data_IF_595083098015
#
_entry.id   IF_595083098015
#
_cell.length_a   1.000
_cell.length_b   1.000
_cell.length_c   1.000
_cell.angle_alpha   90.00
_cell.angle_beta   90.00
_cell.angle_gamma   90.00
#
_symmetry.space_group_name_H-M   'P 1'
#
loop_
_entity.id
_entity.type
_entity.pdbx_description
1 polymer ?
#
# COMPACT_ATOMS: atom_id res chain seq x y z
N UNK A 1 1.81 5.11 22.69
CA UNK A 1 3.09 4.15 21.48
C UNK A 1 3.99 5.13 21.11
N UNK A 2 5.26 4.74 21.16
CA UNK A 2 6.25 5.83 20.77
C UNK A 2 6.76 5.72 19.40
N UNK A 3 7.91 6.59 18.88
CA UNK A 3 7.58 6.53 17.90
C UNK A 3 8.75 5.08 17.54
N UNK A 4 9.26 4.64 18.38
CA UNK A 4 10.19 3.59 18.38
C UNK A 4 9.74 2.62 18.24
N UNK A 5 8.45 2.37 19.06
CA UNK A 5 7.28 1.17 18.39
C UNK A 5 7.08 0.87 16.92
N UNK A 6 6.87 1.84 16.60
CA UNK A 6 6.55 1.87 14.87
C UNK A 6 7.43 1.30 14.30
N UNK A 7 7.36 0.43 13.03
CA UNK A 7 8.51 -0.78 12.48
C UNK A 7 7.81 -0.36 11.02
N UNK A 8 8.58 0.01 9.76
CA UNK A 8 8.01 -0.01 8.28
C UNK A 8 7.22 -1.64 8.16
N UNK A 9 6.19 -1.94 7.72
CA UNK A 9 5.67 -2.67 7.28
C UNK A 9 4.86 -3.18 8.00
N UNK A 10 4.43 -3.19 8.96
CA UNK A 10 4.09 -2.60 10.32
C UNK A 10 2.16 -2.34 10.03
N UNK A 11 1.35 -2.84 10.81
CA UNK A 11 0.08 -2.97 10.30
C UNK A 11 -1.02 -2.72 11.74
N UNK A 12 -1.48 -0.99 11.27
CA UNK A 12 -2.14 -0.60 12.51
C UNK A 12 -2.85 -0.12 12.42
N UNK A 13 -4.28 0.13 13.51
CA UNK A 13 -5.60 -0.07 12.99
C UNK A 13 -6.01 1.55 13.34
N UNK A 14 -6.36 2.51 12.26
CA UNK A 14 -7.33 3.80 12.90
C UNK A 14 -8.13 3.57 14.40
N UNK A 15 -8.67 4.59 15.08
CA UNK A 15 -9.79 4.49 15.74
C UNK A 15 -10.90 4.28 15.25
N UNK A 16 -11.59 3.63 15.78
CA UNK A 16 -13.03 3.36 15.53
C UNK A 16 -13.72 4.95 15.82
N UNK A 17 -13.60 5.69 16.79
CA UNK A 17 -14.11 7.12 17.06
C UNK A 17 -13.33 8.64 16.32
N UNK A 18 -14.26 8.88 15.71
CA UNK A 18 -13.55 10.12 14.53
C UNK A 18 -12.62 10.62 15.92
N UNK A 19 -11.61 11.06 15.46
CA UNK A 19 -10.95 11.88 16.40
C UNK A 19 -11.34 13.63 16.57
N UNK A 20 -12.14 13.92 17.07
CA UNK A 20 -13.19 15.04 16.45
C UNK A 20 -11.97 16.18 15.84
N UNK A 21 -12.73 16.62 14.49
CA UNK A 21 -12.03 17.44 13.60
C UNK A 21 -11.11 17.28 13.11
N UNK A 22 -10.26 15.95 13.12
CA UNK A 22 -9.19 15.73 11.88
C UNK A 22 -9.30 14.96 10.68
N UNK A 23 -9.53 15.62 9.69
CA UNK A 23 -9.54 15.06 8.39
C UNK A 23 -7.71 14.63 7.92
N UNK A 24 -8.21 13.61 7.82
CA UNK A 24 -6.90 12.81 7.09
C UNK A 24 -7.21 12.76 5.76
N UNK A 25 -6.39 14.22 4.89
CA UNK A 25 -6.36 13.76 3.59
C UNK A 25 -5.38 12.69 3.04
N UNK A 26 -5.85 12.48 1.73
CA UNK A 26 -4.56 11.55 1.31
C UNK A 26 -3.70 12.67 0.34
N UNK A 27 -2.03 11.95 0.77
CA UNK A 27 -0.96 12.78 0.74
C UNK A 27 -1.01 12.03 -0.65
N UNK A 28 0.34 12.83 -1.64
CA UNK A 28 1.32 12.28 -2.04
C UNK A 28 0.65 12.57 -3.48
N UNK A 29 1.88 12.22 -4.81
CA UNK A 29 1.64 12.23 -6.33
C UNK A 29 0.11 11.35 -6.69
N UNK A 30 0.17 10.26 -6.25
CA UNK A 30 -0.87 9.76 -6.46
C UNK A 30 -2.71 10.15 -6.13
N UNK A 31 -2.68 11.43 -5.12
CA UNK A 31 -3.81 11.12 -4.56
C UNK A 31 -5.04 11.81 -5.41
N UNK A 32 -5.93 11.81 -5.87
CA UNK A 32 -7.31 12.09 -7.09
C UNK A 32 -8.13 12.76 -5.77
N UNK A 33 -7.69 14.00 -5.96
CA UNK A 33 -8.76 14.91 -5.07
C UNK A 33 -8.72 15.18 -3.57
N UNK A 34 -7.56 14.68 -2.85
CA UNK A 34 -8.00 14.59 -1.39
C UNK A 34 -8.53 13.71 -1.11
N UNK A 35 -9.18 12.71 -1.44
CA UNK A 35 -9.84 11.53 -0.79
C UNK A 35 -9.52 11.50 0.38
N UNK A 36 -10.54 11.79 1.47
CA UNK A 36 -10.55 11.87 3.05
C UNK A 36 -10.56 9.92 3.59
N UNK A 37 -9.21 10.08 3.93
CA UNK A 37 -8.99 8.55 5.20
C UNK A 37 -11.01 8.89 5.76
N UNK A 38 -12.13 8.03 5.00
CA UNK A 38 -13.09 7.83 5.40
C UNK A 38 -12.61 7.09 7.29
N UNK A 39 -13.18 7.58 8.18
CA UNK A 39 -12.81 6.71 9.53
C UNK A 39 -14.54 6.10 10.51
N UNK A 40 -15.43 6.61 9.46
CA UNK A 40 -16.46 6.06 9.91
C UNK A 40 -16.83 4.23 10.10
N UNK A 41 -16.76 4.09 11.36
CA UNK A 41 -17.48 2.80 11.76
C UNK A 41 -16.44 1.44 12.13
N UNK A 42 -16.09 1.49 11.65
CA UNK A 42 -14.03 0.50 11.53
C UNK A 42 -12.64 0.71 12.25
N UNK A 43 -12.42 -0.05 12.71
CA UNK A 43 -11.00 0.10 12.51
C UNK A 43 -10.12 -0.30 11.47
N UNK A 44 -10.33 0.34 10.39
CA UNK A 44 -9.31 0.13 9.49
C UNK A 44 -7.98 0.04 9.39
N UNK A 45 -7.54 -1.48 8.89
CA UNK A 45 -5.84 -1.67 8.78
C UNK A 45 -5.11 -1.00 7.71
N UNK A 46 -4.29 -0.37 8.37
CA UNK A 46 -2.97 0.63 8.05
C UNK A 46 -1.59 -0.36 7.84
N UNK A 47 -1.31 -0.07 6.41
CA UNK A 47 0.20 -1.02 6.24
C UNK A 47 1.27 0.62 6.91
N UNK A 48 2.11 0.70 7.47
CA UNK A 48 3.19 1.82 7.57
C UNK A 48 4.30 1.54 6.67
N UNK A 49 4.41 2.85 5.63
CA UNK A 49 5.42 2.32 3.97
C UNK A 49 6.44 3.78 4.38
N UNK A 50 6.22 4.59 5.62
CA UNK A 50 7.03 5.59 5.32
C UNK A 50 7.10 6.38 7.24
N UNK A 51 8.02 6.60 7.70
CA UNK A 51 7.88 7.05 8.85
C UNK A 51 9.07 8.84 8.77
N UNK A 52 7.95 9.68 8.99
CA UNK A 52 9.16 11.23 9.50
C UNK A 52 8.46 11.76 10.43
N UNK A 53 9.37 11.61 11.67
CA UNK A 53 9.45 11.93 12.93
C UNK A 53 8.33 11.66 14.04
N UNK A 54 7.27 12.56 14.25
CA UNK A 54 6.22 12.23 14.68
C UNK A 54 4.93 11.55 13.70
N UNK A 55 5.01 11.45 12.40
CA UNK A 55 4.24 11.14 11.88
C UNK A 55 4.67 9.87 10.61
N UNK A 56 3.68 9.15 9.87
CA UNK A 56 3.99 7.64 9.32
C UNK A 56 3.20 7.91 7.98
N UNK A 57 3.48 7.56 7.06
CA UNK A 57 2.86 7.73 6.09
C UNK A 57 2.49 6.22 6.13
N UNK A 58 0.75 6.00 5.49
CA UNK A 58 0.25 4.53 5.45
C UNK A 58 -0.55 4.48 4.03
N UNK A 59 -1.04 3.56 4.11
CA UNK A 59 -1.69 2.35 2.75
C UNK A 59 -2.78 1.79 3.57
N UNK A 60 -3.99 2.52 3.14
CA UNK A 60 -5.62 1.33 3.59
C UNK A 60 -5.16 0.06 3.20
N UNK A 61 -5.56 -0.73 4.11
CA UNK A 61 -5.61 -2.06 3.95
C UNK A 61 -7.65 -2.35 4.16
N UNK A 62 -8.11 -3.37 2.56
CA UNK A 62 -9.09 -3.32 2.80
C UNK A 62 -9.41 -5.09 2.95
N UNK A 63 -10.36 -5.73 3.21
CA UNK A 63 -10.97 -6.80 3.17
C UNK A 63 -11.75 -7.19 1.64
N UNK A 64 -12.28 -6.36 0.92
CA UNK A 64 -13.02 -6.16 0.01
C UNK A 64 -12.08 -6.48 -1.41
N UNK A 65 -12.46 -7.38 -2.25
CA UNK A 65 -11.75 -7.72 -3.43
C UNK A 65 -11.99 -6.09 -3.91
N UNK A 66 -10.44 -5.64 -4.67
CA UNK A 66 -10.95 -4.90 -5.42
C UNK A 66 -11.53 -5.04 -6.92
N UNK A 67 -12.56 -4.15 -7.35
CA UNK A 67 -13.42 -3.92 -8.84
C UNK A 67 -11.67 -4.37 -9.92
N UNK A 68 -12.52 -4.95 -10.83
CA UNK A 68 -11.14 -5.38 -11.79
C UNK A 68 -10.79 -4.04 -12.77
N UNK A 69 -11.34 -3.00 -12.47
CA UNK A 69 -11.09 -1.92 -13.28
C UNK A 69 -9.93 -0.91 -12.71
N UNK A 70 -9.69 -1.80 -11.02
CA UNK A 70 -8.74 -0.54 -10.33
C UNK A 70 -7.73 -2.00 -9.23
N UNK A 71 -7.74 -3.21 -9.96
CA UNK A 71 -7.16 -3.93 -9.38
C UNK A 71 -5.64 -3.88 -9.80
N UNK A 72 -5.05 -3.04 -10.67
CA UNK A 72 -3.76 -2.77 -10.48
C UNK A 72 -3.23 -1.79 -9.56
N UNK A 73 -4.51 -1.50 -8.88
CA UNK A 73 -3.95 -0.20 -7.74
C UNK A 73 -3.75 -1.11 -6.00
N UNK A 74 -4.22 -2.31 -6.12
CA UNK A 74 -3.89 -3.04 -4.79
C UNK A 74 -3.23 -4.38 -5.00
N UNK A 75 -2.20 -4.63 -3.89
CA UNK A 75 -1.81 -5.78 -3.83
C UNK A 75 -2.50 -6.63 -2.51
N UNK A 76 -2.48 -8.11 -3.16
CA UNK A 76 -2.84 -8.66 -2.28
C UNK A 76 -2.06 -9.37 -1.16
N UNK A 77 -2.47 -9.75 0.44
CA UNK A 77 -2.23 -10.06 1.21
C UNK A 77 -2.68 -11.08 2.03
N UNK A 78 -2.05 -12.45 1.51
CA UNK A 78 -2.61 -13.65 2.05
C UNK A 78 -3.04 -13.86 3.56
N UNK A 79 -4.14 -14.24 3.76
CA UNK A 79 -4.96 -14.89 5.30
C UNK A 79 -4.13 -16.05 5.20
N UNK A 80 -4.07 -16.49 6.57
CA UNK A 80 -2.99 -17.40 6.91
C UNK A 80 -4.34 -18.61 6.88
N UNK A 81 -5.69 -18.64 7.13
CA UNK A 81 -6.55 -19.41 6.40
C UNK A 81 -6.55 -20.20 5.41
N UNK A 82 -6.35 -19.32 4.51
CA UNK A 82 -6.69 -19.49 2.96
C UNK A 82 -5.65 -19.95 2.07
N UNK A 83 -4.27 -19.92 2.88
CA UNK A 83 -3.25 -20.26 2.01
C UNK A 83 -1.91 -21.29 3.26
N UNK A 84 -2.60 -22.64 3.63
CA UNK A 84 -1.83 -22.80 4.49
C UNK A 84 -0.49 -23.25 4.10
N UNK A 85 -0.26 -23.73 2.59
CA UNK A 85 0.58 -24.70 1.85
C UNK A 85 1.10 -24.03 0.46
N UNK A 86 1.13 -22.61 0.63
CA UNK A 86 1.66 -21.61 -0.78
C UNK A 86 3.24 -21.75 -0.39
N UNK A 87 4.51 -22.88 -1.08
CA UNK A 87 5.62 -22.52 -1.74
C UNK A 87 6.13 -21.51 -1.61
N UNK A 88 5.51 -20.21 -2.92
CA UNK A 88 5.77 -19.27 -3.62
C UNK A 88 3.81 -18.51 -3.68
N UNK A 89 3.93 -17.66 -2.91
CA UNK A 89 2.66 -16.91 -2.95
C UNK A 89 2.50 -15.88 -4.12
N UNK A 90 1.16 -16.04 -4.49
CA UNK A 90 1.36 -14.50 -5.74
C UNK A 90 0.37 -14.08 -4.64
N UNK A 91 1.36 -13.10 -3.68
CA UNK A 91 0.58 -12.15 -3.04
C UNK A 91 1.97 -11.68 -1.78
N UNK A 92 1.24 -10.47 -1.06
CA UNK A 92 2.21 -10.20 0.35
C UNK A 92 1.95 -10.93 1.43
N UNK A 93 2.90 -11.36 1.88
CA UNK A 93 3.15 -11.96 3.14
C UNK A 93 3.35 -12.01 4.72
N UNK A 94 2.70 -12.17 5.85
CA UNK A 94 3.67 -11.77 6.93
C UNK A 94 4.05 -12.33 7.64
N UNK A 95 5.32 -11.80 8.30
CA UNK A 95 6.35 -12.46 8.97
C UNK A 95 5.72 -12.55 10.31
N UNK A 96 4.84 -11.88 11.11
CA UNK A 96 4.32 -11.11 12.39
C UNK A 96 2.89 -11.49 12.23
N UNK A 97 2.55 -12.06 13.27
CA UNK A 97 0.56 -11.56 13.32
C UNK A 97 0.35 -12.84 12.02
N UNK A 98 -0.65 -12.83 12.07
CA UNK A 98 -1.90 -12.97 10.92
C UNK A 98 -3.19 -12.11 10.69
N UNK A 99 -3.25 -12.24 9.53
CA UNK A 99 -4.74 -12.09 8.36
C UNK A 99 -5.83 -12.87 8.85
N UNK A 100 -7.57 -12.99 9.20
CA UNK A 100 -8.38 -14.35 9.53
C UNK A 100 -8.82 -14.41 7.68
N UNK A 101 -8.27 -13.62 6.60
CA UNK A 101 -8.86 -13.70 5.33
C UNK A 101 -7.67 -12.81 4.65
N UNK A 102 -7.98 -12.93 3.43
CA UNK A 102 -6.68 -12.69 2.34
C UNK A 102 -7.65 -10.71 2.06
N UNK A 103 -6.62 -9.51 2.23
CA UNK A 103 -6.61 -8.30 1.94
C UNK A 103 -6.41 -8.17 1.44
N UNK A 104 -5.88 -6.84 1.14
CA UNK A 104 -5.68 -5.84 -0.12
C UNK A 104 -5.39 -4.48 0.43
N UNK A 105 -3.96 -4.09 -0.02
CA UNK A 105 -3.32 -2.82 0.51
C UNK A 105 -3.73 -2.37 -0.92
N UNK A 106 -4.27 -1.04 -0.72
CA UNK A 106 -4.82 0.14 -1.50
C UNK A 106 -3.67 1.01 -1.56
N UNK A 107 -2.95 0.75 -3.07
CA UNK A 107 -1.64 2.04 -3.24
C UNK A 107 -2.06 3.31 -4.36
N UNK A 108 -3.82 3.22 -4.24
CA UNK A 108 -3.65 4.56 -5.15
C UNK A 108 -3.76 6.00 -3.87
N UNK A 109 -4.15 5.28 -2.80
CA UNK A 109 -4.30 6.47 -1.74
C UNK A 109 -2.91 6.29 -0.39
N UNK A 110 -2.47 7.31 -0.30
CA UNK A 110 -1.03 7.39 0.68
C UNK A 110 -2.32 8.43 1.34
N UNK A 111 -1.98 8.14 2.81
CA UNK A 111 -2.08 9.19 4.13
C UNK A 111 -0.83 9.37 5.15
N UNK A 112 -0.73 10.51 5.25
CA UNK A 112 0.10 10.76 6.66
C UNK A 112 -0.42 11.52 7.80
N UNK A 113 -0.51 10.50 8.49
CA UNK A 113 -0.91 10.39 10.12
C UNK A 113 -0.31 10.51 10.92
N UNK A 114 -0.45 11.03 11.74
CA UNK A 114 0.28 10.80 13.78
C UNK A 114 0.26 9.92 14.02
N UNK A 115 1.42 9.00 15.05
CA UNK A 115 1.85 8.36 15.33
C UNK A 115 1.01 7.73 16.37
N UNK A 116 0.48 9.07 17.47
CA UNK A 116 -0.11 8.84 18.34
C UNK A 116 -2.02 8.77 17.93
N UNK A 117 -1.98 9.38 16.84
CA UNK A 117 -3.59 8.38 16.38
C UNK A 117 -3.47 7.28 16.04
N UNK A 118 -2.34 6.22 16.04
CA UNK A 118 -2.37 4.85 15.49
C UNK A 118 -2.80 3.71 16.62
N UNK A 119 -3.43 2.89 16.24
CA UNK A 119 -3.71 1.78 17.67
C UNK A 119 -3.27 0.76 16.88
N UNK A 120 -3.00 -0.54 17.95
CA UNK A 120 -2.57 -1.57 17.96
C UNK A 120 -3.74 -2.65 17.31
N UNK A 121 -3.48 -3.02 15.63
CA UNK A 121 -4.46 -3.16 15.24
C UNK A 121 -5.42 -4.97 15.84
N UNK A 122 -4.44 -5.73 16.49
CA UNK A 122 -4.57 -7.06 17.19
C UNK A 122 -3.11 -7.52 17.77
N UNK A 123 -3.62 -7.93 18.69
CA UNK A 123 -2.46 -8.37 20.00
C UNK A 123 -1.28 -8.53 19.45
N UNK A 124 -1.04 -9.06 18.82
CA UNK A 124 -0.11 -9.99 17.34
C UNK A 124 0.59 -8.93 16.82
N UNK A 125 0.47 -7.65 16.68
CA UNK A 125 0.76 -6.41 15.79
C UNK A 125 1.24 -7.09 14.16
N UNK A 126 0.46 -7.56 13.67
CA UNK A 126 0.58 -7.87 12.01
C UNK A 126 1.68 -7.17 11.34
N UNK A 127 3.04 -7.74 10.74
CA UNK A 127 3.75 -6.90 9.68
C UNK A 127 3.65 -8.03 8.44
N UNK A 128 4.05 -7.41 7.52
CA UNK A 128 4.47 -7.63 6.40
C UNK A 128 6.06 -8.47 6.49
N UNK A 129 5.95 -9.05 5.72
CA UNK A 129 7.37 -9.67 5.73
C UNK A 129 8.42 -8.98 5.30
N UNK A 130 9.81 -8.74 5.54
CA UNK A 130 10.79 -7.90 4.66
C UNK A 130 10.44 -7.86 3.50
N UNK A 131 10.71 -8.78 2.44
CA UNK A 131 10.51 -9.71 1.01
C UNK A 131 9.46 -8.73 0.10
N UNK A 132 7.94 -9.04 1.23
CA UNK A 132 6.93 -8.61 0.88
C UNK A 132 6.80 -6.95 1.24
N UNK A 133 7.32 -5.95 2.05
CA UNK A 133 7.81 -4.78 2.19
C UNK A 133 8.19 -4.69 1.11
N UNK A 134 9.52 -5.07 0.71
CA UNK A 134 10.51 -4.85 -0.51
C UNK A 134 9.81 -4.25 -1.92
N UNK A 135 8.43 -5.76 -2.09
CA UNK A 135 7.66 -5.64 -2.72
C UNK A 135 6.70 -4.90 -3.01
N UNK A 136 6.09 -4.34 -1.89
CA UNK A 136 5.24 -3.30 -1.81
C UNK A 136 5.83 -2.08 -2.16
N UNK A 137 7.11 -1.82 -1.58
CA UNK A 137 8.07 -0.99 -1.84
C UNK A 137 8.42 -0.29 -3.73
N UNK A 138 8.55 -1.49 -3.96
CA UNK A 138 8.89 -1.46 -5.64
C UNK A 138 8.02 -1.26 -6.89
N UNK A 139 6.60 -1.46 -6.45
CA UNK A 139 5.32 -1.32 -6.96
C UNK A 139 4.96 0.49 -6.42
N UNK A 140 4.97 0.52 -5.48
CA UNK A 140 4.66 1.94 -4.81
C UNK A 140 5.78 2.91 -6.03
N UNK A 141 7.27 2.83 -6.30
CA UNK A 141 7.87 3.72 -6.67
C UNK A 141 7.66 3.20 -8.56
N UNK A 142 7.44 2.46 -9.04
CA UNK A 142 6.96 1.97 -10.54
C UNK A 142 6.04 2.53 -11.02
N UNK A 143 5.48 3.04 -10.05
CA UNK A 143 3.72 4.15 -10.42
C UNK A 143 4.23 5.46 -9.82
N UNK A 144 5.17 5.92 -9.28
CA UNK A 144 5.58 7.28 -9.23
C UNK A 144 6.34 7.46 -10.69
N UNK A 145 7.04 6.80 -11.22
CA UNK A 145 7.55 7.18 -12.68
C UNK A 145 6.51 7.43 -13.67
N UNK A 146 6.58 8.91 -13.92
CA UNK A 146 6.13 9.69 -15.38
C UNK A 146 5.64 8.33 -16.26
N UNK A 147 4.93 8.09 -16.98
CA UNK A 147 4.75 7.60 -18.15
C UNK A 147 5.19 7.57 -19.61
N UNK A 148 6.87 8.69 -19.26
CA UNK A 148 7.30 9.31 -20.61
C UNK A 148 8.51 8.26 -20.62
N UNK A 149 8.58 7.31 -20.91
CA UNK A 149 9.54 6.18 -21.68
C UNK A 149 8.99 5.35 -22.36
N UNK A 150 8.27 5.30 -23.54
CA UNK A 150 7.83 4.61 -24.26
C UNK A 150 7.25 5.56 -26.16
N UNK A 151 7.87 6.44 -25.76
CA UNK A 151 8.36 7.14 -27.12
C UNK A 151 9.54 7.58 -27.90
N UNK A 152 10.61 7.07 -28.07
CA UNK A 152 11.21 7.19 -29.11
C UNK A 152 11.91 5.71 -29.57
N UNK A 153 11.29 4.81 -30.60
CA UNK A 153 11.81 4.02 -31.15
C UNK A 153 10.70 3.92 -32.56
N UNK A 154 10.51 4.77 -33.35
CA UNK A 154 10.46 4.34 -34.68
C UNK A 154 9.92 5.85 -35.33
N UNK A 155 11.36 6.30 -35.40
CA UNK A 155 11.76 7.13 -36.93
C UNK A 155 12.94 7.03 -37.41
N UNK A 156 12.91 5.99 -38.62
CA UNK A 156 14.26 6.10 -39.76
C UNK A 156 15.63 5.40 -39.39
N UNK A 157 15.63 4.11 -39.93
CA UNK A 157 16.63 4.12 -41.00
C UNK A 157 16.42 3.08 -42.53
N UNK A 158 15.68 3.62 -43.34
CA UNK A 158 15.64 3.12 -44.14
C UNK A 158 15.90 3.72 -45.47
N UNK A 159 17.17 3.74 -45.97
CA UNK A 159 17.99 4.49 -46.85
C UNK A 159 19.02 3.27 -47.12
N UNK A 160 19.01 2.27 -47.64
CA UNK A 160 19.82 1.46 -48.54
C UNK A 160 18.82 0.89 -50.09
N UNK A 161 18.78 1.14 -51.08
CA UNK A 161 19.34 0.77 -52.40
C UNK A 161 18.76 1.72 -53.91
N UNK A 162 20.08 2.55 -54.10
CA UNK A 162 19.69 2.39 -55.56
C UNK A 162 19.64 0.94 -56.09
N UNK A 163 18.87 1.06 -57.27
CA UNK A 163 19.87 0.09 -58.35
C UNK A 163 19.88 1.07 -59.78
N UNK A 164 20.50 0.99 -60.34
CA UNK A 164 20.90 1.08 -62.05
C UNK A 164 20.64 2.51 -62.85
#
# INVERSE_FOLDING_TARGET
>A
MDSNDISLGSIFAFPDKPLPSVKIACTGNRCCNGAPLHTDGYRHPLVVIDCDGNSVDVLKISSRKPEERFAADYLKILGLRTHPDLREPDGLLLDKGAMDHDSYVNMRYSYNVLISSLKVFRASEPRLSPKSFEALKRHLHNRERPANFQRDRIVSEDHTRRPT
#
